data_IF_128546993162
#
_entry.id   IF_128546993162
#
_cell.length_a   1.000
_cell.length_b   1.000
_cell.length_c   1.000
_cell.angle_alpha   90.00
_cell.angle_beta   90.00
_cell.angle_gamma   90.00
#
_symmetry.space_group_name_H-M   'P 1'
#
loop_
_entity.id
_entity.type
_entity.pdbx_description
1 polymer ?
#
# COMPACT_ATOMS: atom_id res chain seq x y z
N UNK A 1 23.66 14.30 -16.91
CA UNK A 1 23.73 13.03 -16.11
C UNK A 1 22.83 13.60 -14.52
N UNK A 2 21.96 12.98 -14.87
CA UNK A 2 20.93 13.25 -13.40
C UNK A 2 22.37 12.66 -12.36
N UNK A 3 22.15 12.78 -11.05
CA UNK A 3 22.66 12.26 -9.74
C UNK A 3 21.35 11.36 -9.33
N UNK A 4 21.93 10.39 -8.82
CA UNK A 4 21.07 9.40 -8.34
C UNK A 4 21.12 9.26 -6.59
N UNK A 5 20.46 10.56 -6.07
CA UNK A 5 19.90 10.48 -4.93
C UNK A 5 19.14 9.39 -4.10
N UNK A 6 20.62 8.02 -3.43
CA UNK A 6 19.87 7.85 -2.46
C UNK A 6 19.61 8.06 -1.43
N UNK A 7 18.44 8.28 -1.28
CA UNK A 7 17.88 8.14 0.02
C UNK A 7 17.19 7.65 0.54
N UNK A 8 18.73 7.43 1.86
CA UNK A 8 18.42 6.61 2.90
C UNK A 8 17.32 5.86 3.68
N UNK A 9 16.52 4.97 3.55
CA UNK A 9 15.60 4.31 3.96
C UNK A 9 15.83 3.89 5.36
N UNK A 10 15.04 4.11 6.56
CA UNK A 10 15.32 4.00 7.68
C UNK A 10 15.02 2.33 7.66
N UNK A 11 15.85 1.65 7.82
CA UNK A 11 15.16 0.03 8.20
C UNK A 11 14.03 -0.32 9.43
N UNK A 12 12.60 -0.88 8.75
CA UNK A 12 11.73 -0.82 9.65
C UNK A 12 11.93 -2.38 10.61
N UNK A 13 12.37 -2.28 11.96
CA UNK A 13 12.82 -3.53 12.58
C UNK A 13 11.72 -3.59 13.76
N UNK A 14 11.32 -4.89 13.28
CA UNK A 14 10.53 -5.65 14.66
C UNK A 14 11.22 -6.18 15.18
N UNK A 15 11.18 -5.88 16.53
CA UNK A 15 12.19 -6.83 17.87
C UNK A 15 11.34 -7.84 18.75
N UNK A 16 11.65 -8.86 18.82
CA UNK A 16 11.13 -9.72 19.53
C UNK A 16 12.39 -10.69 19.80
N UNK A 17 12.31 -10.76 21.51
CA UNK A 17 13.19 -11.19 22.43
C UNK A 17 13.23 -12.52 22.33
N UNK A 18 13.97 -13.25 21.78
CA UNK A 18 14.36 -14.60 21.61
C UNK A 18 15.86 -14.51 23.55
N UNK A 19 15.72 -15.43 23.90
CA UNK A 19 16.69 -15.92 25.22
C UNK A 19 18.32 -16.21 24.68
N UNK A 20 18.54 -15.90 23.49
CA UNK A 20 20.08 -15.99 23.37
C UNK A 20 20.23 -14.50 22.09
N UNK A 21 20.38 -13.55 22.69
CA UNK A 21 21.26 -12.54 21.72
C UNK A 21 20.85 -11.50 20.76
N UNK A 22 20.67 -12.46 19.63
CA UNK A 22 20.25 -11.61 18.28
C UNK A 22 18.33 -11.77 18.13
N UNK A 23 18.58 -10.36 17.60
CA UNK A 23 17.26 -9.57 17.79
C UNK A 23 16.81 -10.07 16.33
N UNK A 24 16.00 -10.93 15.97
CA UNK A 24 15.84 -10.83 13.85
C UNK A 24 14.52 -10.24 14.26
N UNK A 25 14.58 -9.03 13.42
CA UNK A 25 13.73 -8.03 13.06
C UNK A 25 13.23 -8.29 11.59
N UNK A 26 11.99 -8.47 10.89
CA UNK A 26 11.83 -8.68 9.50
C UNK A 26 12.51 -7.27 9.24
N UNK A 27 13.05 -7.38 8.02
CA UNK A 27 13.59 -6.41 6.91
C UNK A 27 12.33 -6.35 5.82
N UNK A 28 11.38 -5.17 5.80
CA UNK A 28 11.01 -4.69 4.62
C UNK A 28 11.27 -4.03 3.27
N UNK A 29 12.65 -3.45 3.57
CA UNK A 29 12.96 -2.30 2.68
C UNK A 29 13.25 -3.18 1.40
N UNK A 30 13.12 -4.92 1.18
CA UNK A 30 13.38 -5.36 -0.11
C UNK A 30 12.05 -5.51 -0.69
N UNK A 31 10.79 -5.41 0.08
CA UNK A 31 9.66 -5.35 -0.60
C UNK A 31 9.10 -4.57 -0.92
N UNK A 32 9.23 -2.29 -0.55
CA UNK A 32 9.39 -1.83 -0.71
C UNK A 32 10.20 -0.63 -2.29
N UNK A 33 11.26 -1.90 -2.34
CA UNK A 33 11.81 -1.98 -3.70
C UNK A 33 11.42 -2.99 -4.80
N UNK A 34 10.97 -4.30 -4.39
CA UNK A 34 10.04 -4.74 -5.41
C UNK A 34 8.15 -4.08 -5.52
N UNK A 35 8.09 -3.56 -4.88
CA UNK A 35 6.57 -2.62 -5.21
C UNK A 35 7.03 -1.54 -5.86
N UNK A 36 8.30 -0.91 -5.95
CA UNK A 36 8.50 0.36 -6.67
C UNK A 36 9.00 0.26 -8.16
N UNK A 37 9.37 -1.20 -7.73
CA UNK A 37 9.97 -1.52 -9.70
C UNK A 37 8.89 -2.07 -10.07
N UNK A 38 8.07 -2.99 -9.92
CA UNK A 38 6.64 -3.33 -10.50
C UNK A 38 5.75 -1.85 -10.76
N UNK A 39 5.74 -0.92 -9.63
CA UNK A 39 4.53 -0.14 -9.85
C UNK A 39 5.72 1.05 -10.94
N UNK A 40 6.74 0.92 -11.42
CA UNK A 40 7.14 1.46 -12.31
C UNK A 40 6.89 0.82 -13.84
N UNK A 41 6.55 -0.25 -13.99
CA UNK A 41 5.70 -1.38 -14.93
C UNK A 41 4.15 -1.22 -14.88
N UNK A 42 3.73 -0.75 -14.31
CA UNK A 42 1.91 -0.72 -13.96
C UNK A 42 1.35 0.89 -14.25
N UNK A 43 1.90 1.49 -13.87
CA UNK A 43 2.01 3.28 -13.92
C UNK A 43 1.68 3.61 -15.21
N UNK A 44 2.78 3.85 -15.91
CA UNK A 44 3.18 4.05 -17.52
C UNK A 44 1.67 3.80 -17.88
N UNK A 45 0.90 2.80 -18.37
CA UNK A 45 -0.48 2.70 -19.52
C UNK A 45 -1.27 3.45 -18.56
N UNK A 46 -1.77 3.49 -17.61
CA UNK A 46 -2.73 4.16 -16.44
C UNK A 46 -2.90 5.87 -16.56
N UNK A 47 -1.12 6.25 -16.24
CA UNK A 47 -0.85 7.93 -15.99
C UNK A 47 -1.34 8.45 -17.37
N UNK A 48 -1.58 7.51 -18.50
CA UNK A 48 -1.25 8.40 -19.95
C UNK A 48 -3.00 8.01 -19.89
N UNK A 49 -3.75 7.75 -19.39
CA UNK A 49 -5.14 7.82 -20.45
C UNK A 49 -6.22 8.91 -19.11
N UNK A 50 -6.34 9.45 -19.92
CA UNK A 50 -7.53 10.50 -18.87
C UNK A 50 -8.88 9.93 -18.35
N UNK A 51 -8.50 8.97 -18.69
CA UNK A 51 -10.49 8.36 -17.91
C UNK A 51 -9.64 7.91 -16.72
N UNK A 52 -8.94 7.60 -16.62
CA UNK A 52 -8.19 7.19 -14.70
C UNK A 52 -7.93 8.13 -14.10
N UNK A 53 -9.07 8.17 -12.88
CA UNK A 53 -8.76 9.77 -11.85
C UNK A 53 -8.04 8.68 -10.50
N UNK A 54 -8.34 7.27 -10.20
CA UNK A 54 -8.01 6.76 -9.18
C UNK A 54 -7.24 5.38 -9.08
N UNK A 55 -5.97 5.37 -8.15
CA UNK A 55 -5.25 4.49 -8.22
C UNK A 55 -5.19 3.77 -6.27
N UNK A 56 -5.34 2.53 -6.40
CA UNK A 56 -5.13 1.84 -4.79
C UNK A 56 -4.08 0.50 -5.39
N UNK A 57 -3.64 0.12 -3.96
CA UNK A 57 -3.02 -1.14 -3.50
C UNK A 57 -3.80 -1.23 -2.14
N UNK A 58 -4.10 -2.69 -2.32
CA UNK A 58 -4.36 -3.50 -1.35
C UNK A 58 -3.52 -4.22 -0.57
N UNK A 59 -3.05 -3.87 0.88
CA UNK A 59 -2.15 -3.85 1.69
C UNK A 59 -2.63 -5.22 2.15
N UNK A 60 -1.88 -6.54 2.43
CA UNK A 60 -2.35 -7.69 3.24
C UNK A 60 -2.69 -6.88 4.37
N UNK A 61 -3.94 -7.91 4.73
CA UNK A 61 -4.57 -8.16 6.52
C UNK A 61 -4.31 -8.67 7.41
N UNK A 62 -3.39 -10.19 6.66
CA UNK A 62 -3.67 -11.31 7.39
C UNK A 62 -2.23 -11.75 6.83
N UNK A 63 -1.35 -12.38 7.40
CA UNK A 63 -0.44 -13.18 7.22
C UNK A 63 -0.41 -14.49 6.25
N UNK A 64 -1.15 -15.28 6.74
CA UNK A 64 -1.80 -16.49 6.46
C UNK A 64 -2.47 -16.40 5.09
N UNK A 65 -3.06 -15.03 4.26
CA UNK A 65 -3.54 -15.18 3.18
C UNK A 65 -3.19 -13.51 2.55
N UNK A 66 -1.43 -13.27 2.67
CA UNK A 66 -1.00 -12.31 2.37
C UNK A 66 -1.40 -12.06 0.64
N UNK A 67 -1.54 -11.36 -0.12
CA UNK A 67 -1.32 -10.79 -1.63
C UNK A 67 -1.72 -9.55 -1.79
N UNK A 68 -0.40 -8.54 -2.22
CA UNK A 68 -0.49 -7.66 -2.48
C UNK A 68 -1.40 -7.54 -3.97
N UNK A 69 -2.72 -6.52 -3.92
CA UNK A 69 -3.09 -6.29 -5.43
C UNK A 69 -3.51 -5.06 -5.72
N UNK A 70 -3.70 -4.27 -6.60
CA UNK A 70 -4.18 -2.99 -7.06
C UNK A 70 -5.58 -3.20 -7.98
N UNK A 71 -6.02 -1.83 -8.23
CA UNK A 71 -7.06 -1.54 -8.55
C UNK A 71 -6.86 0.20 -9.21
N UNK A 72 -7.91 0.36 -10.44
CA UNK A 72 -7.99 1.64 -10.57
C UNK A 72 -9.40 2.34 -11.02
N UNK A 73 -9.58 3.25 -10.60
CA UNK A 73 -11.26 3.91 -11.18
C UNK A 73 -11.06 4.81 -12.05
N UNK A 74 -12.32 4.87 -12.95
CA UNK A 74 -12.32 5.26 -13.76
C UNK A 74 -13.21 5.86 -14.29
N UNK A 75 -13.21 7.21 -14.60
CA UNK A 75 -14.53 8.33 -14.81
C UNK A 75 -15.82 7.57 -15.60
N UNK A 76 -15.49 6.88 -16.56
CA UNK A 76 -16.38 6.78 -17.90
C UNK A 76 -17.23 5.47 -17.00
N UNK A 77 -16.88 4.57 -15.96
CA UNK A 77 -17.81 3.70 -15.25
C UNK A 77 -18.49 4.17 -13.97
N UNK A 78 -18.59 5.49 -13.52
CA UNK A 78 -18.98 6.16 -12.75
C UNK A 78 -20.62 5.59 -13.48
N UNK A 79 -21.54 5.17 -12.86
CA UNK A 79 -23.13 5.28 -13.53
C UNK A 79 -23.58 5.82 -11.77
N UNK A 80 -23.07 6.30 -10.81
CA UNK A 80 -24.59 6.66 -9.80
C UNK A 80 -24.47 8.44 -10.30
N UNK A 81 -25.52 8.99 -9.51
CA UNK A 81 -25.98 10.45 -10.01
C UNK A 81 -24.68 11.46 -9.19
N UNK A 82 -24.12 12.31 -10.21
CA UNK A 82 -23.65 12.82 -9.07
C UNK A 82 -23.91 13.88 -8.08
N UNK A 83 -23.62 13.97 -6.77
CA UNK A 83 -23.90 14.41 -5.63
C UNK A 83 -24.51 13.58 -4.38
N UNK A 84 -24.91 12.59 -5.15
CA UNK A 84 -24.98 11.21 -3.78
C UNK A 84 -23.88 10.60 -3.33
N UNK A 85 -23.84 9.51 -2.23
CA UNK A 85 -23.34 9.00 -1.50
C UNK A 85 -22.75 7.67 -2.09
N UNK A 86 -23.84 7.24 -3.07
CA UNK A 86 -23.26 6.28 -4.33
C UNK A 86 -22.31 6.71 -5.27
N UNK A 87 -22.02 7.73 -5.38
CA UNK A 87 -21.53 8.77 -6.89
C UNK A 87 -19.45 8.88 -5.66
N UNK A 88 -20.08 9.02 -4.51
CA UNK A 88 -18.96 9.22 -3.08
C UNK A 88 -18.32 7.69 -3.43
N UNK A 89 -18.72 6.44 -3.00
CA UNK A 89 -18.35 5.77 -2.77
C UNK A 89 -17.69 4.95 -3.85
N UNK A 90 -18.32 5.51 -5.44
CA UNK A 90 -17.86 4.53 -6.45
C UNK A 90 -16.86 5.41 -6.95
N UNK A 91 -16.23 6.73 -6.38
CA UNK A 91 -15.64 7.70 -6.83
C UNK A 91 -14.00 7.36 -5.82
N UNK A 92 -14.76 7.12 -4.46
CA UNK A 92 -13.52 7.11 -2.90
C UNK A 92 -13.61 5.55 -2.62
N UNK A 93 -14.07 4.45 -2.85
CA UNK A 93 -14.08 3.34 -2.92
C UNK A 93 -13.18 2.54 -3.57
N UNK A 94 -11.77 2.04 -3.15
CA UNK A 94 -11.18 1.45 -3.88
C UNK A 94 -11.95 -0.07 -4.27
N UNK A 95 -12.69 -0.51 -3.52
CA UNK A 95 -13.53 -2.06 -3.78
C UNK A 95 -14.54 -1.96 -4.77
N UNK A 96 -15.40 -0.82 -5.19
CA UNK A 96 -16.36 -0.19 -6.01
C UNK A 96 -15.44 -0.26 -7.59
N UNK A 97 -14.18 -0.52 -7.88
CA UNK A 97 -13.00 0.12 -8.54
C UNK A 97 -13.13 -1.38 -9.47
N UNK A 98 -12.24 -1.65 -10.63
CA UNK A 98 -12.35 -2.54 -11.81
C UNK A 98 -11.11 -3.68 -11.13
N UNK A 99 -11.77 -4.70 -10.23
CA UNK A 99 -10.56 -5.92 -10.23
C UNK A 99 -9.50 -6.24 -11.15
N UNK A 100 -8.41 -5.36 -10.89
CA UNK A 100 -7.14 -5.96 -11.88
C UNK A 100 -6.44 -6.66 -11.51
N UNK A 101 -6.21 -7.77 -12.36
CA UNK A 101 -5.71 -9.02 -12.82
C UNK A 101 -4.73 -8.30 -13.71
N UNK A 102 -3.31 -8.66 -14.07
CA UNK A 102 -2.72 -9.30 -12.91
C UNK A 102 -1.96 -8.95 -11.33
N UNK A 103 -1.75 -9.69 -10.68
CA UNK A 103 -1.51 -9.16 -9.20
C UNK A 103 0.23 -9.03 -8.94
N UNK A 104 0.54 -8.29 -8.48
CA UNK A 104 1.93 -8.18 -8.40
C UNK A 104 2.90 -9.66 -8.41
N UNK A 105 3.77 -9.33 -9.04
CA UNK A 105 4.40 -10.99 -9.39
C UNK A 105 5.74 -10.79 -8.17
N UNK A 106 6.17 -9.81 -8.59
CA UNK A 106 8.01 -9.97 -7.45
C UNK A 106 7.61 -9.98 -6.28
N UNK A 107 6.84 -8.52 -5.98
CA UNK A 107 6.22 -8.14 -4.56
C UNK A 107 5.68 -9.40 -3.90
N UNK A 108 5.17 -10.14 -4.19
CA UNK A 108 4.72 -11.29 -3.73
C UNK A 108 5.24 -12.15 -3.44
N UNK A 109 6.28 -12.22 -4.37
CA UNK A 109 7.94 -13.43 -3.77
C UNK A 109 7.88 -13.16 -2.91
N UNK A 110 8.40 -11.44 -2.68
CA UNK A 110 9.47 -11.63 -1.78
C UNK A 110 8.16 -11.26 -0.44
N UNK A 111 7.00 -10.85 -0.33
CA UNK A 111 6.08 -11.16 0.48
C UNK A 111 5.94 -12.64 1.49
N UNK A 112 5.90 -13.83 0.31
CA UNK A 112 5.63 -14.72 0.57
C UNK A 112 7.38 -15.45 1.52
N UNK A 113 8.25 -14.72 0.98
CA UNK A 113 9.36 -14.56 1.97
C UNK A 113 9.68 -14.26 3.44
N UNK A 114 8.62 -12.91 3.51
CA UNK A 114 8.80 -12.17 4.84
C UNK A 114 7.56 -12.89 5.69
N UNK A 115 6.80 -13.42 4.60
CA UNK A 115 5.63 -14.40 5.67
C UNK A 115 6.04 -15.49 6.38
N UNK A 116 6.75 -16.55 5.69
CA UNK A 116 7.65 -17.30 6.24
C UNK A 116 8.62 -17.06 7.48
N UNK A 117 9.26 -15.89 7.08
CA UNK A 117 10.13 -15.32 8.40
C UNK A 117 8.71 -14.98 9.79
N UNK A 118 8.27 -14.88 9.33
CA UNK A 118 6.76 -14.17 10.36
C UNK A 118 6.34 -15.59 10.98
N UNK A 119 5.67 -16.45 10.01
CA UNK A 119 5.40 -17.67 10.53
C UNK A 119 6.60 -18.32 11.59
N UNK A 120 7.95 -18.46 11.27
CA UNK A 120 9.15 -18.62 12.15
C UNK A 120 9.49 -17.95 13.56
N UNK A 121 9.38 -16.23 13.07
CA UNK A 121 9.01 -15.91 14.45
C UNK A 121 8.02 -15.80 15.73
N UNK A 122 6.30 -16.13 14.98
CA UNK A 122 5.44 -16.52 15.12
C UNK A 122 5.01 -17.68 16.16
N UNK A 123 5.54 -18.77 15.34
CA UNK A 123 5.36 -19.98 15.84
C UNK A 123 5.38 -20.41 17.57
N UNK A 124 5.89 -19.41 18.55
CA UNK A 124 5.52 -20.20 19.79
C UNK A 124 5.13 -19.14 20.53
N UNK A 125 4.32 -18.18 19.82
CA UNK A 125 3.92 -16.60 20.57
C UNK A 125 2.12 -17.17 20.17
N UNK A 126 1.74 -16.65 21.23
CA UNK A 126 -0.16 -17.09 21.68
C UNK A 126 -0.46 -15.43 22.51
N UNK A 127 -2.01 -15.38 21.91
CA UNK A 127 -2.62 -14.38 22.58
C UNK A 127 -2.22 -13.25 21.76
N UNK A 128 -1.63 -11.90 23.30
CA UNK A 128 -1.74 -10.35 22.95
C UNK A 128 -0.36 -10.38 22.34
N UNK A 129 0.95 -11.69 22.70
CA UNK A 129 1.85 -11.63 21.69
C UNK A 129 2.38 -11.82 20.11
N UNK A 130 1.09 -12.26 19.85
CA UNK A 130 0.89 -12.87 18.56
C UNK A 130 0.04 -11.80 18.02
N UNK A 131 -0.91 -11.46 18.40
CA UNK A 131 -2.06 -10.19 18.22
C UNK A 131 -0.42 -8.95 17.61
N UNK A 132 0.30 -8.54 18.58
CA UNK A 132 1.38 -7.92 18.59
C UNK A 132 1.90 -7.55 17.32
N UNK A 133 2.47 -8.86 16.84
CA UNK A 133 3.75 -8.99 16.10
C UNK A 133 3.00 -9.16 14.72
N UNK A 134 2.08 -9.77 14.63
CA UNK A 134 0.69 -9.31 13.37
C UNK A 134 1.07 -8.35 13.08
N UNK A 135 0.23 -7.30 13.85
CA UNK A 135 -0.38 -5.88 13.69
C UNK A 135 1.12 -5.25 13.63
N UNK A 136 2.33 -5.47 13.89
CA UNK A 136 3.88 -4.86 13.47
C UNK A 136 4.12 -5.78 12.12
N UNK A 137 3.53 -6.63 11.33
CA UNK A 137 4.15 -7.20 10.14
C UNK A 137 3.24 -6.74 9.51
N UNK A 138 2.00 -6.95 9.33
CA UNK A 138 1.12 -5.45 8.47
C UNK A 138 1.30 -4.16 8.38
N UNK A 139 1.58 -3.48 9.67
CA UNK A 139 2.26 -2.32 9.69
C UNK A 139 3.42 -2.05 8.47
N UNK A 140 4.16 -3.06 8.67
CA UNK A 140 5.37 -3.49 7.85
C UNK A 140 5.43 -3.32 6.32
N UNK A 141 4.10 -4.14 5.86
CA UNK A 141 3.57 -3.88 4.72
C UNK A 141 3.21 -3.11 4.43
N UNK A 142 2.37 -2.08 4.74
CA UNK A 142 1.43 -1.19 4.47
C UNK A 142 2.28 0.11 4.58
N UNK A 143 3.46 0.04 5.24
CA UNK A 143 4.87 1.07 5.56
C UNK A 143 5.75 0.70 4.06
N UNK A 144 5.93 -0.36 3.74
CA UNK A 144 6.40 -0.46 2.39
C UNK A 144 6.34 0.03 1.57
N UNK A 145 4.45 -0.38 1.20
CA UNK A 145 4.00 0.21 0.08
C UNK A 145 3.81 1.83 0.08
N UNK A 146 3.67 2.27 1.27
CA UNK A 146 3.64 4.07 0.97
C UNK A 146 5.14 4.83 0.56
N UNK A 147 6.47 3.69 0.96
CA UNK A 147 7.19 4.17 0.45
C UNK A 147 7.72 4.42 -0.95
N UNK A 148 7.13 3.13 -1.61
CA UNK A 148 6.68 2.89 -2.73
C UNK A 148 6.26 3.73 -3.71
N UNK A 149 4.95 3.73 -3.08
CA UNK A 149 3.75 5.05 -3.51
C UNK A 149 4.36 6.10 -3.68
N UNK A 150 5.05 6.46 -2.39
CA UNK A 150 5.14 7.85 -2.22
C UNK A 150 6.83 8.63 -3.29
N UNK A 151 7.50 7.83 -3.46
CA UNK A 151 8.52 7.29 -4.58
C UNK A 151 8.07 8.10 -5.66
N UNK A 152 7.10 6.78 -6.53
CA UNK A 152 6.58 7.38 -8.01
C UNK A 152 5.61 8.62 -8.05
N UNK A 153 4.92 9.24 -6.76
CA UNK A 153 4.82 10.86 -6.56
C UNK A 153 5.84 11.82 -6.80
N UNK A 154 7.08 11.55 -5.81
CA UNK A 154 8.11 12.76 -5.99
C UNK A 154 8.79 12.60 -7.47
N UNK A 155 8.45 11.26 -8.26
CA UNK A 155 8.80 11.41 -9.53
C UNK A 155 7.84 11.56 -10.37
N UNK A 156 6.78 12.05 -10.04
CA UNK A 156 5.87 12.41 -10.94
C UNK A 156 5.18 11.59 -11.94
N UNK A 157 5.63 10.29 -11.82
CA UNK A 157 5.20 8.92 -12.50
C UNK A 157 3.63 8.73 -12.54
N UNK A 158 2.65 8.94 -11.41
CA UNK A 158 1.46 8.77 -11.53
C UNK A 158 0.52 9.66 -12.61
N UNK A 159 1.12 10.48 -13.55
CA UNK A 159 0.83 11.59 -14.89
C UNK A 159 -0.74 12.09 -14.31
N UNK A 160 -1.80 11.57 -14.89
CA UNK A 160 -3.30 12.38 -14.59
C UNK A 160 -3.65 11.46 -13.39
N UNK A 161 -3.27 11.04 -12.72
CA UNK A 161 -4.09 9.99 -11.83
C UNK A 161 -4.25 11.09 -10.17
N UNK A 162 -4.88 11.52 -9.84
CA UNK A 162 -5.22 12.67 -8.95
C UNK A 162 -5.43 11.54 -7.47
N UNK A 163 -6.37 10.72 -7.43
CA UNK A 163 -6.30 10.16 -6.37
C UNK A 163 -5.70 8.80 -6.03
N UNK A 164 -4.67 8.60 -4.81
CA UNK A 164 -3.77 7.71 -4.50
C UNK A 164 -4.25 6.98 -3.14
N UNK A 165 -4.02 5.95 -3.64
CA UNK A 165 -4.48 5.28 -2.53
C UNK A 165 -3.96 3.67 -2.06
N UNK A 166 -3.67 3.80 -0.36
CA UNK A 166 -3.07 2.70 0.10
C UNK A 166 -4.55 1.67 0.84
N UNK A 167 -4.72 0.82 0.30
CA UNK A 167 -6.07 0.61 0.87
C UNK A 167 -6.16 -0.81 1.76
N UNK A 168 -7.01 -1.13 3.22
CA UNK A 168 -6.87 -1.89 3.84
C UNK A 168 -8.22 -2.33 4.59
N UNK A 169 -8.99 -3.03 4.48
CA UNK A 169 -9.95 -3.64 5.28
C UNK A 169 -10.27 -3.02 6.86
N UNK A 170 -9.11 -2.58 7.14
CA UNK A 170 -9.43 -1.88 8.64
C UNK A 170 -8.80 -0.53 8.38
N UNK A 171 -10.08 0.44 8.23
CA UNK A 171 -10.08 1.82 7.57
C UNK A 171 -9.84 3.17 9.02
N UNK A 172 -9.23 2.05 10.20
CA UNK A 172 -9.14 3.22 11.19
C UNK A 172 -7.52 3.02 11.29
N UNK A 173 -6.65 1.87 11.03
CA UNK A 173 -5.54 2.03 10.88
C UNK A 173 -4.57 3.27 11.06
N UNK A 174 -4.34 3.71 11.75
CA UNK A 174 -3.26 5.46 11.46
C UNK A 174 -2.60 5.70 10.27
N UNK A 175 -2.35 4.38 9.91
CA UNK A 175 -1.13 4.38 8.28
C UNK A 175 -2.30 5.48 7.36
N UNK A 176 -3.40 4.56 7.14
CA UNK A 176 -4.40 5.37 5.82
C UNK A 176 -4.33 6.98 6.01
N UNK A 177 -4.37 7.66 7.17
CA UNK A 177 -4.21 9.21 7.47
C UNK A 177 -3.34 9.44 6.78
N UNK A 178 -1.58 9.24 7.15
CA UNK A 178 -0.46 9.36 7.32
C UNK A 178 -0.48 8.85 5.22
N UNK A 179 -1.05 7.80 4.69
CA UNK A 179 -0.59 7.64 3.31
C UNK A 179 -1.55 8.62 3.41
N UNK A 180 -2.63 8.98 2.99
CA UNK A 180 -3.92 9.78 2.38
C UNK A 180 -3.14 11.14 2.28
N UNK A 181 -2.59 11.73 3.33
CA UNK A 181 -1.92 12.88 3.20
C UNK A 181 -0.66 13.32 2.46
N UNK A 182 -0.09 12.01 2.49
CA UNK A 182 1.18 11.99 2.09
C UNK A 182 1.02 11.76 0.45
N UNK A 183 0.44 11.11 -0.31
CA UNK A 183 0.01 10.75 -1.79
C UNK A 183 -0.97 11.07 -2.19
N UNK A 184 -1.69 12.16 -1.25
CA UNK A 184 -2.71 13.33 -2.31
C UNK A 184 -2.79 14.49 -1.98
N UNK A 185 -3.11 15.84 -2.84
CA UNK A 185 -2.68 16.77 -2.64
C UNK A 185 -4.31 17.88 -3.75
N UNK A 186 -3.88 18.71 -4.28
CA UNK A 186 -5.10 19.13 -4.58
C UNK A 186 -6.81 19.00 -4.69
N UNK A 187 -7.36 18.60 -5.56
CA UNK A 187 -8.43 17.78 -6.19
C UNK A 187 -9.09 16.64 -4.69
N UNK A 188 -8.24 15.78 -4.92
CA UNK A 188 -8.11 14.46 -3.93
C UNK A 188 -8.08 14.94 -2.45
N UNK A 189 -7.43 15.66 -1.57
CA UNK A 189 -7.45 16.58 -0.37
C UNK A 189 -8.77 17.29 -0.52
N UNK A 190 -9.44 18.05 -1.59
CA UNK A 190 -10.30 18.66 -0.86
C UNK A 190 -11.39 18.32 -1.12
N UNK A 191 -11.78 16.99 -1.84
CA UNK A 191 -13.02 16.10 -2.01
C UNK A 191 -13.17 14.71 -1.06
N UNK A 192 -12.10 14.45 -0.63
CA UNK A 192 -11.94 13.12 -0.15
C UNK A 192 -11.51 12.71 1.83
N UNK A 193 -10.73 14.34 1.88
CA UNK A 193 -10.42 14.13 3.21
C UNK A 193 -11.34 14.33 4.15
N UNK A 194 -12.12 14.01 4.22
CA UNK A 194 -13.28 13.69 5.41
C UNK A 194 -13.54 12.20 5.33
N UNK A 195 -12.95 11.15 4.39
CA UNK A 195 -12.89 9.79 4.48
C UNK A 195 -11.83 9.84 5.36
N UNK A 196 -10.96 10.36 5.95
CA UNK A 196 -9.58 9.87 6.69
C UNK A 196 -9.50 11.38 7.99
N UNK A 197 -10.11 10.54 9.08
CA UNK A 197 -10.27 11.17 10.12
C UNK A 197 -9.44 11.17 11.43
#
# INVERSE_FOLDING_TARGET
MPSVIRTNYRTISLANLHKNGDMQSLNFDELAEALYDELASILPPLANNPDVFGFAIFVPEDAGAACFNYTHGNESKMTARAGTMEALDQRYSPIEWIPTLPAFKNSNRVLESLVRQFEQISQDLSGKKLYKVHGEFITGCARATLIAMKRHKEENTYGTIWYRVLAMTDDEDPILVEAFETLNDGRARKEAAILYK
#
